data_IF_902187943652
#
_entry.id   IF_902187943652
#
_cell.length_a   1.000
_cell.length_b   1.000
_cell.length_c   1.000
_cell.angle_alpha   90.00
_cell.angle_beta   90.00
_cell.angle_gamma   90.00
#
_symmetry.space_group_name_H-M   'P 1'
#
loop_
_entity.id
_entity.type
_entity.pdbx_description
1 polymer ?
#
# COMPACT_ATOMS: atom_id res chain seq x y z
N UNK A 1 14.33 -8.78 15.39
CA UNK A 1 13.70 -7.81 14.73
C UNK A 1 12.16 -7.67 15.29
N UNK A 2 11.74 -6.79 15.96
CA UNK A 2 10.35 -6.61 16.54
C UNK A 2 9.52 -6.31 15.80
N UNK A 3 8.91 -7.06 14.97
CA UNK A 3 7.42 -7.29 14.30
C UNK A 3 6.20 -7.25 14.90
N UNK A 4 5.71 -5.82 14.72
CA UNK A 4 4.35 -5.58 15.44
C UNK A 4 3.26 -6.17 14.75
N UNK A 5 2.14 -6.30 15.30
CA UNK A 5 0.98 -7.43 14.57
C UNK A 5 0.23 -6.88 13.40
N UNK A 6 1.39 -6.98 12.31
CA UNK A 6 1.19 -6.59 10.90
C UNK A 6 0.43 -8.07 10.68
N UNK A 7 -0.73 -7.94 10.14
CA UNK A 7 -1.35 -9.38 9.75
C UNK A 7 -1.43 -9.08 7.84
N UNK A 8 -1.50 -10.42 7.35
CA UNK A 8 -1.91 -10.49 5.98
C UNK A 8 -0.78 -9.37 5.05
N UNK A 9 0.57 -9.67 5.12
CA UNK A 9 1.46 -9.08 4.99
C UNK A 9 2.02 -9.83 3.42
N UNK A 10 1.59 -8.59 1.97
CA UNK A 10 1.70 -8.92 0.84
C UNK A 10 2.48 -8.24 0.20
N UNK A 11 3.68 -9.11 -0.63
CA UNK A 11 5.06 -8.32 -1.03
C UNK A 11 6.19 -8.23 0.12
N UNK A 12 7.34 -7.39 -0.63
CA UNK A 12 8.82 -7.69 -0.15
C UNK A 12 8.84 -6.57 1.07
N UNK A 13 9.55 -6.69 2.19
CA UNK A 13 9.93 -5.81 3.17
C UNK A 13 11.44 -5.94 3.10
N UNK A 14 12.24 -4.87 3.12
CA UNK A 14 13.72 -5.05 2.35
C UNK A 14 14.24 -3.69 2.75
N UNK A 15 13.77 -3.15 3.96
CA UNK A 15 14.49 -1.63 4.46
C UNK A 15 13.79 -1.65 5.80
N UNK A 16 14.33 -1.08 6.82
CA UNK A 16 13.67 -0.94 8.20
C UNK A 16 12.67 0.38 7.90
N UNK A 17 11.74 0.14 8.93
CA UNK A 17 10.67 1.11 8.23
C UNK A 17 11.12 2.60 8.99
N UNK A 18 10.82 3.16 7.82
CA UNK A 18 11.37 4.63 8.59
C UNK A 18 9.74 5.32 9.99
N UNK A 19 9.98 5.63 10.90
CA UNK A 19 8.66 6.09 11.62
C UNK A 19 9.89 7.93 12.31
N UNK A 20 8.92 8.61 12.99
CA UNK A 20 9.01 9.85 14.03
C UNK A 20 9.25 9.14 15.58
N UNK A 21 10.15 9.97 15.52
CA UNK A 21 10.64 9.64 17.44
C UNK A 21 9.14 10.08 18.25
N UNK A 22 8.23 11.02 17.21
CA UNK A 22 7.45 11.10 17.90
C UNK A 22 6.13 10.22 18.00
N UNK A 23 5.53 9.87 18.63
CA UNK A 23 4.10 9.03 18.59
C UNK A 23 2.84 9.74 18.48
N UNK A 24 2.63 10.54 17.31
CA UNK A 24 1.58 11.45 17.01
C UNK A 24 0.44 10.88 17.01
N UNK A 25 -0.03 9.27 17.06
CA UNK A 25 -0.65 8.59 17.21
C UNK A 25 -1.97 8.75 16.52
N UNK A 26 -1.24 9.26 14.92
CA UNK A 26 -2.13 8.65 13.27
C UNK A 26 -2.45 7.99 13.80
N UNK A 27 -1.92 6.39 13.85
CA UNK A 27 -2.89 5.46 13.72
C UNK A 27 -3.86 5.15 14.33
N UNK A 28 -4.03 5.84 15.45
CA UNK A 28 -5.11 5.38 16.26
C UNK A 28 -6.31 6.35 15.98
N UNK A 29 -6.16 7.88 15.40
CA UNK A 29 -6.82 8.67 15.27
C UNK A 29 -7.25 8.08 14.25
N UNK A 30 -7.00 7.30 12.72
CA UNK A 30 -7.65 6.55 11.39
C UNK A 30 -8.15 5.69 11.61
N UNK A 31 -7.81 4.72 13.26
CA UNK A 31 -9.17 3.71 13.49
C UNK A 31 -10.07 4.08 13.79
N UNK A 32 -9.91 5.33 14.93
CA UNK A 32 -11.02 5.71 15.63
C UNK A 32 -12.15 6.38 14.57
N UNK A 33 -11.38 6.68 13.72
CA UNK A 33 -12.93 7.34 12.34
C UNK A 33 -12.94 6.46 11.91
N UNK A 34 -13.13 5.46 11.71
CA UNK A 34 -13.51 4.06 10.87
C UNK A 34 -14.22 4.08 9.33
N UNK A 35 -13.66 5.30 8.97
CA UNK A 35 -13.77 5.50 7.48
C UNK A 35 -12.66 4.91 6.39
N UNK A 36 -11.03 5.24 7.81
CA UNK A 36 -10.25 5.06 6.09
C UNK A 36 -9.76 3.56 6.14
N UNK A 37 -9.84 2.93 5.14
CA UNK A 37 -9.78 1.31 4.79
C UNK A 37 -8.26 1.25 4.54
N UNK A 38 -7.56 2.14 3.62
CA UNK A 38 -6.23 1.71 2.89
C UNK A 38 -5.17 2.90 3.50
N UNK A 39 -3.98 3.41 3.36
CA UNK A 39 -2.96 4.38 3.50
C UNK A 39 -1.94 3.75 2.64
N UNK A 40 -1.50 4.73 1.28
CA UNK A 40 -0.53 4.09 0.90
C UNK A 40 0.69 5.11 1.17
N UNK A 41 1.92 4.55 1.36
CA UNK A 41 3.11 5.36 1.63
C UNK A 41 4.08 5.25 1.09
N UNK A 42 5.26 5.94 1.64
CA UNK A 42 6.59 5.68 0.63
C UNK A 42 7.80 5.97 1.79
N UNK A 43 8.04 7.18 1.08
CA UNK A 43 9.98 7.24 2.04
C UNK A 43 10.58 6.02 1.73
N UNK A 44 10.18 4.98 2.06
CA UNK A 44 11.10 3.20 1.87
C UNK A 44 11.03 2.67 1.02
N UNK A 45 11.91 3.37 0.10
CA UNK A 45 12.09 2.87 -1.08
C UNK A 45 12.17 1.62 -2.17
N UNK A 46 13.47 0.39 -1.35
CA UNK A 46 13.05 -0.80 -1.61
C UNK A 46 11.50 -1.67 -0.04
N UNK A 47 11.17 -1.23 0.20
CA UNK A 47 9.91 -1.61 0.61
C UNK A 47 8.77 -1.85 -0.56
N UNK A 48 8.30 -2.98 -0.83
CA UNK A 48 6.71 -2.73 -1.47
C UNK A 48 5.50 -3.53 -0.94
N UNK A 49 6.05 -4.12 0.31
CA UNK A 49 4.28 -4.65 1.19
C UNK A 49 3.48 -3.84 1.04
N UNK A 50 2.26 -4.77 0.96
CA UNK A 50 1.11 -3.86 2.39
C UNK A 50 1.31 -4.66 3.47
N UNK A 51 0.74 -4.45 4.53
CA UNK A 51 0.32 -5.04 5.88
C UNK A 51 -1.06 -4.57 6.31
N UNK A 52 -1.66 -5.17 7.20
CA UNK A 52 -2.96 -4.96 7.42
C UNK A 52 -2.57 -4.50 9.24
N UNK A 53 -2.93 -3.50 9.51
CA UNK A 53 -2.74 -2.87 11.14
C UNK A 53 -3.97 -2.38 11.53
N UNK A 54 -4.89 -2.86 12.68
CA UNK A 54 -5.82 -2.44 13.04
C UNK A 54 -6.99 -2.36 12.08
N UNK A 55 -7.17 -3.37 11.22
CA UNK A 55 -7.90 -3.73 10.28
C UNK A 55 -7.65 -2.02 8.62
N UNK A 56 -6.76 -1.57 8.86
CA UNK A 56 -6.34 -0.43 8.07
C UNK A 56 -4.76 -1.55 7.14
N UNK A 57 -5.14 -1.01 6.04
CA UNK A 57 -3.75 -1.70 4.94
C UNK A 57 -3.10 -0.14 4.69
N UNK A 58 -1.85 -0.49 5.12
CA UNK A 58 -1.01 0.06 4.58
C UNK A 58 0.15 -0.57 4.03
N UNK A 59 0.52 0.28 2.60
CA UNK A 59 0.97 -0.34 1.60
C UNK A 59 1.97 0.84 0.78
N UNK A 60 3.07 0.35 0.67
CA UNK A 60 4.19 0.88 0.36
C UNK A 60 4.18 0.74 -1.26
N UNK A 61 4.58 2.19 -1.59
CA UNK A 61 4.30 2.20 -3.24
C UNK A 61 5.26 1.47 -3.99
N UNK A 62 6.77 1.11 -3.21
CA UNK A 62 7.96 0.33 -4.08
C UNK A 62 8.58 1.57 -4.98
N UNK A 63 9.67 1.85 -4.80
CA UNK A 63 10.40 2.87 -5.19
C UNK A 63 10.30 3.21 -6.89
N UNK A 64 9.65 4.06 -7.60
CA UNK A 64 9.69 3.96 -8.36
C UNK A 64 10.67 4.84 -9.28
N UNK A 65 11.50 6.05 -8.76
CA UNK A 65 12.43 6.79 -9.69
C UNK A 65 13.38 6.34 -9.77
N UNK A 66 14.22 6.50 -11.12
CA UNK A 66 15.49 5.91 -11.69
C UNK A 66 16.84 6.86 -10.85
N UNK A 67 16.71 8.09 -10.46
CA UNK A 67 17.56 9.62 -10.11
C UNK A 67 18.82 8.91 -8.47
N UNK A 68 17.99 7.88 -7.67
CA UNK A 68 18.27 7.27 -6.21
C UNK A 68 17.64 6.50 -6.08
N UNK A 69 18.14 5.40 -4.53
CA UNK A 69 17.24 5.10 -3.84
C UNK A 69 16.80 3.76 -4.47
N UNK A 70 17.51 2.72 -4.46
CA UNK A 70 17.06 1.84 -4.99
C UNK A 70 17.71 0.78 -5.08
N UNK A 71 17.87 -0.68 -5.22
CA UNK A 71 18.49 -1.82 -5.27
C UNK A 71 19.00 -2.60 -6.40
N UNK A 72 20.37 -2.65 -6.68
CA UNK A 72 20.76 -3.47 -8.17
C UNK A 72 20.03 -4.92 -7.82
N UNK A 73 19.17 -5.14 -9.08
CA UNK A 73 18.75 -6.37 -9.64
C UNK A 73 17.39 -6.15 -8.93
N UNK A 74 17.21 -4.99 -8.69
CA UNK A 74 15.80 -4.94 -8.25
C UNK A 74 14.76 -3.93 -8.73
N UNK A 75 14.06 -4.32 -10.17
CA UNK A 75 13.43 -3.99 -11.36
C UNK A 75 12.33 -2.56 -10.23
N UNK A 76 12.54 -1.44 -10.28
CA UNK A 76 11.35 -0.29 -10.25
C UNK A 76 9.94 -0.86 -10.88
N UNK A 77 9.06 -0.21 -9.93
CA UNK A 77 8.08 -0.94 -9.84
C UNK A 77 6.69 0.58 -9.34
N UNK A 78 5.13 0.93 -9.53
CA UNK A 78 4.51 1.14 -9.37
C UNK A 78 3.40 0.52 -8.58
N UNK A 79 2.84 0.74 -7.46
CA UNK A 79 1.84 0.37 -7.28
C UNK A 79 0.46 1.19 -8.18
N UNK A 80 -0.08 0.36 -8.35
CA UNK A 80 -1.78 0.61 -9.22
C UNK A 80 -2.74 0.32 -7.85
N UNK A 81 -3.74 1.49 -7.75
CA UNK A 81 -4.82 1.81 -6.82
C UNK A 81 -5.60 1.72 -7.90
N UNK A 82 -6.97 0.92 -7.73
CA UNK A 82 -8.03 0.66 -8.67
C UNK A 82 -9.11 0.77 -7.45
N UNK A 83 -9.94 1.88 -7.57
CA UNK A 83 -10.85 2.05 -6.46
C UNK A 83 -12.38 2.03 -7.46
N UNK A 84 -13.01 1.11 -6.93
CA UNK A 84 -14.63 0.77 -7.99
C UNK A 84 -15.74 1.79 -7.20
N UNK A 85 -16.29 2.29 -7.85
CA UNK A 85 -17.49 3.11 -7.60
C UNK A 85 -18.85 1.93 -7.84
N UNK A 86 -19.90 1.92 -6.56
CA UNK A 86 -21.34 1.21 -7.15
C UNK A 86 -21.91 2.74 -8.16
N UNK A 87 -22.98 1.99 -9.51
CA UNK A 87 -23.52 2.98 -10.43
C UNK A 87 -24.77 3.41 -9.70
N UNK A 88 -24.60 4.56 -9.09
CA UNK A 88 -26.03 4.98 -9.12
C UNK A 88 -27.09 5.64 -10.31
N UNK A 89 -28.43 5.73 -10.19
CA UNK A 89 -29.28 5.95 -11.18
C UNK A 89 -28.68 7.34 -11.85
N UNK A 90 -28.32 8.25 -11.56
CA UNK A 90 -27.77 9.72 -12.00
C UNK A 90 -26.55 9.88 -11.76
N UNK A 91 -25.44 9.38 -11.23
CA UNK A 91 -24.33 9.62 -10.31
C UNK A 91 -23.77 8.20 -10.23
N UNK A 92 -21.95 8.41 -9.79
CA UNK A 92 -21.25 7.38 -9.04
C UNK A 92 -22.05 7.43 -7.74
N UNK A 93 -22.00 6.24 -6.59
CA UNK A 93 -22.25 6.07 -5.61
C UNK A 93 -20.88 6.06 -4.54
N UNK A 94 -21.08 5.49 -3.49
CA UNK A 94 -19.87 5.44 -2.59
C UNK A 94 -18.59 3.91 -3.34
N UNK A 95 -17.62 3.99 -3.01
CA UNK A 95 -16.72 3.07 -2.75
C UNK A 95 -17.15 1.82 -3.00
N UNK A 96 -17.46 0.62 -3.78
CA UNK A 96 -17.82 -0.45 -3.45
C UNK A 96 -16.21 -1.47 -3.41
N UNK A 97 -15.29 -1.24 -3.70
CA UNK A 97 -14.08 -2.31 -3.64
C UNK A 97 -12.69 -1.29 -3.96
N UNK A 98 -11.91 -1.90 -3.15
CA UNK A 98 -10.29 -1.04 -3.64
C UNK A 98 -9.58 -2.60 -3.71
N UNK A 99 -8.96 -2.38 -4.96
CA UNK A 99 -7.83 -3.53 -4.88
C UNK A 99 -6.07 -2.62 -5.30
N UNK A 100 -5.03 -3.69 -5.38
CA UNK A 100 -3.79 -2.60 -5.96
C UNK A 100 -3.62 -3.68 -5.94
N UNK A 101 -2.59 -3.55 -7.05
CA UNK A 101 -1.32 -4.25 -7.42
C UNK A 101 0.06 -3.63 -7.90
N UNK A 102 1.21 -4.62 -8.31
CA UNK A 102 2.14 -4.00 -8.53
C UNK A 102 2.64 -3.98 -9.99
N UNK A 103 3.27 -3.16 -10.73
CA UNK A 103 3.37 -2.99 -12.16
C UNK A 103 5.24 -3.09 -12.21
N UNK A 104 6.13 -4.02 -12.13
CA UNK A 104 7.58 -3.73 -12.42
C UNK A 104 7.85 -3.14 -13.58
N UNK A 105 9.05 -2.10 -13.51
CA UNK A 105 9.95 -1.92 -14.68
C UNK A 105 10.51 -2.83 -15.34
N UNK A 106 9.76 -4.55 -15.95
CA UNK A 106 10.70 -5.48 -16.41
C UNK A 106 10.04 -5.55 -17.49
N UNK A 107 11.16 -6.32 -18.54
CA UNK A 107 11.01 -6.23 -20.65
C UNK A 107 8.95 -6.68 -20.55
N UNK A 108 7.84 -7.00 -19.40
CA UNK A 108 6.86 -7.56 -19.48
C UNK A 108 5.94 -6.65 -18.96
N UNK A 109 6.52 -5.54 -18.05
CA UNK A 109 5.96 -4.76 -17.39
C UNK A 109 4.63 -5.76 -16.41
N UNK A 110 5.57 -6.58 -15.53
CA UNK A 110 4.52 -8.07 -15.31
C UNK A 110 3.74 -6.95 -13.96
N UNK A 111 2.60 -7.49 -14.26
CA UNK A 111 1.72 -7.53 -12.89
C UNK A 111 1.92 -8.78 -11.75
N UNK A 112 2.29 -7.63 -10.52
CA UNK A 112 2.32 -8.88 -9.06
C UNK A 112 2.02 -7.92 -8.53
N UNK A 113 1.41 -8.93 -7.16
CA UNK A 113 1.01 -8.85 -6.31
C UNK A 113 -0.50 -8.31 -6.18
N UNK A 114 -1.55 -8.65 -6.80
CA UNK A 114 -2.84 -8.52 -6.88
C UNK A 114 -3.50 -8.78 -5.51
N UNK A 115 -4.03 -7.94 -4.84
CA UNK A 115 -5.36 -8.47 -3.46
C UNK A 115 -6.24 -7.05 -3.39
N UNK A 116 -7.45 -7.71 -3.31
CA UNK A 116 -8.29 -6.93 -2.46
C UNK A 116 -7.75 -6.04 -1.31
N UNK A 117 -8.00 -4.62 -1.10
CA UNK A 117 -7.87 -4.38 0.35
C UNK A 117 -9.37 -3.82 1.36
N UNK A 118 -10.23 -3.82 0.56
CA UNK A 118 -11.56 -3.75 1.23
C UNK A 118 -12.25 -3.70 -0.02
N UNK A 119 -13.80 -4.23 0.01
CA UNK A 119 -14.92 -4.45 -0.38
C UNK A 119 -16.12 -4.26 0.72
N UNK A 120 -17.38 -3.64 -0.01
CA UNK A 120 -18.40 -3.86 0.78
C UNK A 120 -19.22 -5.21 0.85
#
# INVERSE_FOLDING_TARGET
MKQGPIKGIIGQYREHVACSFVNSRVLKTLVSLGDVKAVFIGHDHTNDFCGNLEGIWFCYGGGFGYHGYGAAGWPRRARVILAELGKGDKSWNVVERIKTWKRLDDVKLSKIDEQILWQK
#
